data_IF_416733751254
#
_entry.id   IF_416733751254
#
_cell.length_a   1.000
_cell.length_b   1.000
_cell.length_c   1.000
_cell.angle_alpha   90.00
_cell.angle_beta   90.00
_cell.angle_gamma   90.00
#
_symmetry.space_group_name_H-M   'P 1'
#
loop_
_entity.id
_entity.type
_entity.pdbx_description
1 polymer ?
#
# COMPACT_ATOMS: atom_id res chain seq x y z
N UNK A 1 -8.31 -6.18 -20.30
CA UNK A 1 -8.27 -7.21 -19.26
C UNK A 1 -9.99 -7.52 -18.75
N UNK A 2 -9.75 -9.22 -18.67
CA UNK A 2 -11.82 -9.21 -18.38
C UNK A 2 -12.10 -8.86 -17.10
N UNK A 3 -12.98 -8.08 -16.92
CA UNK A 3 -13.65 -7.55 -15.53
C UNK A 3 -14.41 -8.74 -15.04
N UNK A 4 -14.25 -8.84 -13.84
CA UNK A 4 -14.83 -9.61 -12.85
C UNK A 4 -15.93 -8.56 -11.70
N UNK A 5 -16.87 -9.44 -11.59
CA UNK A 5 -17.76 -8.71 -10.17
C UNK A 5 -17.63 -9.26 -9.18
N UNK A 6 -17.14 -9.93 -8.76
CA UNK A 6 -16.63 -10.74 -7.24
C UNK A 6 -15.69 -9.83 -6.69
N UNK A 7 -16.18 -9.29 -5.44
CA UNK A 7 -14.97 -8.34 -4.64
C UNK A 7 -13.58 -9.52 -4.38
N UNK A 8 -13.23 -10.56 -4.12
CA UNK A 8 -12.43 -11.26 -4.01
C UNK A 8 -11.72 -11.64 -4.79
N UNK A 9 -12.52 -11.37 -6.16
CA UNK A 9 -11.58 -12.19 -7.17
C UNK A 9 -11.20 -11.08 -7.83
N UNK A 10 -11.97 -9.83 -8.07
CA UNK A 10 -11.59 -8.76 -7.87
C UNK A 10 -10.63 -8.10 -7.90
N UNK A 11 -10.36 -8.00 -6.42
CA UNK A 11 -9.40 -7.45 -5.51
C UNK A 11 -8.23 -8.64 -5.73
N UNK A 12 -7.98 -9.89 -5.91
CA UNK A 12 -6.98 -10.44 -6.42
C UNK A 12 -6.27 -10.28 -7.84
N UNK A 13 -7.12 -10.01 -8.41
CA UNK A 13 -6.43 -9.25 -9.69
C UNK A 13 -6.02 -8.33 -9.88
N UNK A 14 -6.30 -7.01 -9.18
CA UNK A 14 -5.56 -6.41 -9.05
C UNK A 14 -4.51 -5.75 -8.34
N UNK A 15 -4.72 -6.77 -6.92
CA UNK A 15 -3.67 -7.28 -5.95
C UNK A 15 -2.28 -7.80 -6.93
N UNK A 16 -2.90 -9.21 -7.63
CA UNK A 16 -1.82 -9.64 -8.04
C UNK A 16 -1.03 -9.31 -9.61
N UNK A 17 -1.59 -8.28 -9.80
CA UNK A 17 -1.99 -7.93 -11.44
C UNK A 17 -1.97 -9.26 -12.18
N UNK A 18 -2.58 -10.04 -12.03
CA UNK A 18 -2.47 -11.47 -12.79
C UNK A 18 -4.10 -11.91 -12.92
N UNK A 19 -4.77 -11.17 -14.00
CA UNK A 19 -6.21 -11.54 -14.90
C UNK A 19 -6.50 -12.72 -14.43
N UNK A 20 -5.43 -13.47 -15.47
CA UNK A 20 -5.97 -15.58 -16.18
C UNK A 20 -5.72 -16.01 -15.55
N UNK A 21 -5.00 -15.79 -13.64
CA UNK A 21 -4.94 -16.74 -12.66
C UNK A 21 -6.19 -16.75 -11.94
N UNK A 22 -6.76 -17.85 -10.94
CA UNK A 22 -7.58 -18.29 -10.45
C UNK A 22 -6.44 -18.12 -8.95
N UNK A 23 -5.76 -18.82 -8.83
CA UNK A 23 -4.91 -19.52 -7.95
C UNK A 23 -3.70 -18.42 -7.70
N UNK A 24 -3.26 -17.39 -7.14
CA UNK A 24 -1.83 -16.04 -6.79
C UNK A 24 -2.01 -16.32 -5.70
N UNK A 25 -0.73 -16.88 -5.67
CA UNK A 25 0.31 -16.52 -3.79
C UNK A 25 1.50 -15.34 -3.41
N UNK A 26 1.22 -14.48 -4.62
CA UNK A 26 2.04 -13.22 -4.51
C UNK A 26 1.50 -12.39 -4.95
N UNK A 27 1.76 -11.04 -4.42
CA UNK A 27 1.40 -9.60 -5.21
C UNK A 27 2.21 -9.76 -5.91
N UNK A 28 2.09 -8.16 -6.79
CA UNK A 28 2.78 -7.66 -7.69
C UNK A 28 4.01 -7.08 -7.04
N UNK A 29 3.88 -5.58 -5.59
CA UNK A 29 4.56 -5.12 -4.72
C UNK A 29 5.50 -6.13 -4.35
N UNK A 30 4.33 -7.46 -3.64
CA UNK A 30 5.29 -8.10 -3.19
C UNK A 30 6.37 -9.25 -3.92
N UNK A 31 5.96 -9.39 -5.31
CA UNK A 31 7.14 -9.79 -6.37
C UNK A 31 7.88 -8.59 -6.45
N UNK A 32 7.94 -7.38 -6.65
CA UNK A 32 8.90 -6.38 -6.92
C UNK A 32 9.60 -6.32 -5.86
N UNK A 33 9.52 -6.72 -4.62
CA UNK A 33 10.29 -6.65 -3.44
C UNK A 33 10.92 -8.08 -3.39
N UNK A 34 10.85 -9.30 -4.02
CA UNK A 34 11.36 -10.37 -3.95
C UNK A 34 12.87 -10.20 -5.03
N UNK A 35 12.44 -9.07 -6.27
CA UNK A 35 12.97 -8.89 -7.21
C UNK A 35 14.59 -8.39 -6.68
N UNK A 36 14.18 -7.68 -5.64
CA UNK A 36 15.27 -6.48 -5.05
C UNK A 36 15.74 -7.02 -3.59
N UNK A 37 15.64 -8.33 -3.33
CA UNK A 37 15.86 -8.84 -2.00
C UNK A 37 17.23 -8.43 -1.77
N UNK A 38 18.44 -8.28 -2.19
CA UNK A 38 19.29 -7.92 -1.88
C UNK A 38 19.44 -6.03 -1.12
N UNK A 39 18.88 -5.06 -1.73
CA UNK A 39 18.43 -4.11 -1.36
C UNK A 39 17.73 -4.14 -0.20
N UNK A 40 17.53 -4.66 0.31
CA UNK A 40 16.12 -4.98 1.69
C UNK A 40 16.67 -5.81 2.63
N UNK A 41 18.15 -6.15 3.05
CA UNK A 41 19.08 -6.78 3.98
C UNK A 41 19.05 -5.56 4.88
N UNK A 42 18.16 -6.55 6.60
CA UNK A 42 18.42 -5.62 7.43
C UNK A 42 17.11 -4.63 7.58
N UNK A 43 16.43 -4.44 6.41
CA UNK A 43 15.18 -3.18 6.62
C UNK A 43 13.65 -3.59 6.03
N UNK A 44 12.80 -3.00 6.63
CA UNK A 44 11.37 -3.21 6.31
C UNK A 44 10.32 -2.54 4.76
N UNK A 45 10.75 -2.97 3.72
CA UNK A 45 10.86 -2.81 2.64
C UNK A 45 9.37 -2.85 2.47
N UNK A 46 8.81 -3.29 2.62
CA UNK A 46 7.00 -3.08 2.59
C UNK A 46 6.54 -2.90 4.23
N UNK A 47 5.32 -2.32 3.72
CA UNK A 47 4.10 -1.95 5.58
C UNK A 47 3.29 -1.99 4.95
N UNK A 48 2.10 -2.52 5.59
CA UNK A 48 0.89 -2.42 5.63
C UNK A 48 0.01 -1.65 6.52
N UNK A 49 -0.77 -0.63 6.68
CA UNK A 49 -1.26 -0.23 7.76
C UNK A 49 -3.03 0.17 7.50
N UNK A 50 -3.22 -0.34 8.81
CA UNK A 50 -4.43 -0.44 9.50
C UNK A 50 -5.60 -1.51 8.74
N UNK A 51 -4.84 -2.51 8.32
CA UNK A 51 -5.71 -4.02 7.79
C UNK A 51 -4.93 -5.13 8.48
N UNK A 52 -6.16 -5.91 9.25
CA UNK A 52 -6.28 -7.02 10.13
C UNK A 52 -5.04 -8.39 9.15
N UNK A 53 -5.13 -7.97 8.02
CA UNK A 53 -4.61 -9.45 6.99
C UNK A 53 -3.82 -8.23 6.51
N UNK A 54 -2.43 -9.60 6.06
CA UNK A 54 -1.58 -8.99 5.01
C UNK A 54 -2.51 -9.07 3.88
N UNK A 55 -2.24 -7.54 2.35
CA UNK A 55 -2.70 -7.89 1.36
C UNK A 55 -2.34 -8.28 0.11
N UNK A 56 -2.72 -9.03 -0.27
CA UNK A 56 -2.04 -9.84 -1.20
C UNK A 56 -1.28 -9.07 -2.31
N UNK A 57 -1.08 -8.18 -2.24
CA UNK A 57 -0.50 -7.00 -3.08
C UNK A 57 0.87 -6.95 -2.32
N UNK A 58 0.87 -6.90 -0.96
CA UNK A 58 2.21 -6.88 -0.80
C UNK A 58 2.94 -8.17 -0.21
N UNK A 59 2.07 -9.27 -0.69
CA UNK A 59 2.30 -11.14 0.02
C UNK A 59 3.49 -11.34 -1.24
N UNK A 60 4.73 -11.52 -0.64
CA UNK A 60 5.87 -11.80 -1.12
C UNK A 60 6.60 -13.15 -0.49
N UNK A 61 7.18 -14.04 -1.62
CA UNK A 61 7.91 -15.08 -1.13
C UNK A 61 9.28 -14.85 -0.79
N UNK A 62 9.97 -14.03 -0.67
CA UNK A 62 11.37 -13.85 0.03
C UNK A 62 11.75 -13.07 1.50
N UNK A 63 10.76 -11.82 1.43
CA UNK A 63 10.92 -11.49 2.27
C UNK A 63 8.96 -11.11 2.74
N UNK A 64 9.44 -11.24 4.19
CA UNK A 64 8.11 -10.69 5.09
C UNK A 64 8.11 -9.07 5.20
N UNK A 65 6.71 -8.98 5.00
CA UNK A 65 6.34 -7.61 5.10
C UNK A 65 5.45 -7.46 6.14
N UNK A 66 5.35 -6.96 7.40
CA UNK A 66 4.43 -6.55 8.89
C UNK A 66 3.15 -5.61 8.01
N UNK A 67 1.86 -6.20 9.14
CA UNK A 67 1.07 -5.67 9.18
C UNK A 67 0.86 -4.96 10.21
N UNK A 68 0.51 -3.65 10.26
CA UNK A 68 0.64 -2.36 11.48
C UNK A 68 -0.85 -1.63 11.78
N UNK A 69 -1.05 -1.67 12.68
CA UNK A 69 -2.57 -1.32 12.97
C UNK A 69 -2.21 0.21 13.31
N UNK A 70 -0.90 0.29 14.14
CA UNK A 70 -1.09 1.48 14.86
C UNK A 70 0.79 1.73 15.38
N UNK A 71 1.36 2.58 15.27
CA UNK A 71 2.38 2.90 16.09
C UNK A 71 2.54 1.99 17.45
N UNK A 72 2.15 2.22 18.20
CA UNK A 72 1.76 1.69 19.52
C UNK A 72 1.52 -0.03 19.46
N UNK A 73 1.36 -0.22 18.80
CA UNK A 73 0.99 -1.87 18.05
C UNK A 73 2.08 -2.40 17.69
N UNK A 74 3.21 -1.41 16.91
CA UNK A 74 4.42 -1.59 15.97
C UNK A 74 6.03 -1.53 17.12
N UNK A 75 5.55 -2.12 18.10
CA UNK A 75 6.04 -2.14 19.29
C UNK A 75 6.40 -3.42 19.86
N UNK A 76 7.71 -3.50 19.98
CA UNK A 76 8.03 -5.01 20.53
C UNK A 76 7.36 -5.65 22.35
N UNK A 77 6.44 -6.27 22.08
CA UNK A 77 5.87 -6.86 23.02
C UNK A 77 6.85 -8.03 24.11
N UNK A 78 7.66 -7.31 24.61
CA UNK A 78 8.71 -8.06 25.67
C UNK A 78 7.83 -8.85 26.34
N UNK A 79 6.69 -9.32 26.55
CA UNK A 79 5.82 -10.05 27.53
C UNK A 79 5.69 -9.03 28.95
N UNK A 80 4.76 -9.95 29.64
CA UNK A 80 4.86 -9.13 31.26
C UNK A 80 5.85 -9.20 31.76
N UNK A 81 6.35 -7.53 32.38
CA UNK A 81 7.32 -7.69 33.60
C UNK A 81 8.02 -6.64 34.15
N UNK A 82 8.29 -6.26 35.04
CA UNK A 82 9.08 -5.14 35.11
C UNK A 82 10.30 -4.62 34.76
N UNK A 83 10.89 -3.35 34.64
CA UNK A 83 11.83 -2.80 33.65
C UNK A 83 13.23 -4.23 33.42
N UNK A 84 13.81 -4.50 35.09
CA UNK A 84 14.73 -5.52 35.04
C UNK A 84 14.55 -6.73 34.14
N UNK A 85 13.26 -7.02 33.77
CA UNK A 85 12.92 -8.20 33.75
C UNK A 85 12.91 -7.94 31.43
N UNK A 86 11.79 -7.05 31.14
CA UNK A 86 11.96 -6.11 30.07
C UNK A 86 13.37 -6.00 29.75
N UNK A 87 14.32 -5.92 30.25
CA UNK A 87 15.98 -5.85 29.66
C UNK A 87 16.54 -6.67 30.03
N UNK A 88 16.34 -8.23 30.38
CA UNK A 88 16.33 -9.31 30.45
C UNK A 88 16.14 -10.37 28.89
N UNK A 89 14.59 -9.73 28.86
CA UNK A 89 13.96 -10.48 28.01
C UNK A 89 14.70 -9.67 26.42
N UNK A 90 14.92 -8.91 26.20
CA UNK A 90 15.62 -7.78 25.24
C UNK A 90 17.17 -7.93 25.63
N UNK A 91 18.03 -8.71 26.15
CA UNK A 91 19.12 -8.90 25.98
C UNK A 91 19.23 -10.49 25.20
N UNK A 92 18.23 -11.50 26.09
CA UNK A 92 18.12 -12.66 25.62
C UNK A 92 17.56 -12.73 23.74
N UNK A 93 17.20 -11.98 23.08
CA UNK A 93 16.65 -11.61 22.21
C UNK A 93 18.14 -10.76 21.31
N UNK A 94 18.47 -10.12 21.77
CA UNK A 94 19.13 -9.52 20.84
C UNK A 94 20.54 -10.96 21.00
N UNK A 95 20.82 -11.62 21.93
CA UNK A 95 21.69 -12.98 21.91
C UNK A 95 21.43 -14.05 20.55
N UNK A 96 19.58 -13.93 20.98
CA UNK A 96 19.08 -14.96 19.96
C UNK A 96 19.33 -14.09 18.15
N UNK A 97 19.39 -13.21 18.22
CA UNK A 97 19.53 -12.42 17.03
C UNK A 97 21.13 -11.59 16.65
N UNK A 98 22.15 -12.58 17.60
CA UNK A 98 23.46 -12.02 17.22
C UNK A 98 24.38 -13.47 16.85
N UNK A 99 23.78 -14.45 16.66
CA UNK A 99 24.79 -15.94 16.98
C UNK A 99 23.86 -16.39 15.19
N UNK A 100 25.60 -16.38 14.48
CA UNK A 100 25.63 -17.33 13.56
C UNK A 100 24.63 -18.31 13.34
N UNK A 101 23.71 -18.37 11.78
CA UNK A 101 23.54 -19.94 11.96
C UNK A 101 24.02 -20.34 10.38
N UNK A 102 24.02 -21.90 9.81
CA UNK A 102 24.14 -21.74 8.82
C UNK A 102 22.78 -21.34 7.82
N UNK A 103 23.91 -20.54 6.90
CA UNK A 103 23.43 -19.59 6.12
C UNK A 103 22.36 -20.26 5.14
N UNK A 104 21.15 -19.84 5.01
CA UNK A 104 19.48 -20.36 4.50
C UNK A 104 18.79 -21.52 5.22
N UNK A 105 18.99 -21.70 6.51
CA UNK A 105 18.02 -22.29 7.41
C UNK A 105 17.04 -21.75 7.76
N UNK A 106 15.75 -22.22 8.44
CA UNK A 106 15.04 -21.82 8.79
C UNK A 106 15.35 -21.32 10.05
N UNK A 107 16.31 -21.31 10.86
CA UNK A 107 16.51 -20.75 12.12
C UNK A 107 17.57 -19.35 11.57
N UNK A 108 18.09 -19.30 10.74
CA UNK A 108 18.86 -18.03 10.34
C UNK A 108 17.87 -17.14 9.99
N UNK A 109 16.08 -17.59 8.97
CA UNK A 109 15.71 -16.48 8.74
C UNK A 109 14.54 -16.37 9.39
N UNK A 110 14.27 -17.09 10.70
CA UNK A 110 13.55 -16.65 11.87
C UNK A 110 14.42 -15.42 12.73
N UNK A 111 15.67 -16.01 12.82
CA UNK A 111 16.93 -14.75 13.62
C UNK A 111 16.89 -13.75 13.07
N UNK A 112 17.11 -13.52 11.52
CA UNK A 112 16.88 -12.31 10.82
C UNK A 112 15.29 -11.67 10.93
N UNK A 113 14.65 -12.27 10.63
CA UNK A 113 13.36 -11.85 10.80
C UNK A 113 13.01 -11.26 12.53
N UNK A 114 13.36 -11.86 13.47
CA UNK A 114 13.60 -11.02 14.65
C UNK A 114 14.58 -9.61 14.97
N UNK A 115 15.78 -9.86 14.47
CA UNK A 115 16.31 -8.66 14.75
C UNK A 115 16.38 -7.56 13.63
N UNK A 116 15.69 -8.13 12.63
CA UNK A 116 15.05 -6.55 11.60
C UNK A 116 13.60 -6.38 12.36
N UNK A 117 12.72 -6.83 12.89
CA UNK A 117 11.25 -6.87 13.53
C UNK A 117 11.64 -5.76 14.74
N UNK A 118 12.72 -5.79 15.31
CA UNK A 118 13.35 -5.64 16.87
C UNK A 118 14.36 -4.05 16.53
N UNK A 119 15.29 -3.85 15.69
CA UNK A 119 15.82 -2.58 14.84
C UNK A 119 14.80 -1.50 14.67
N UNK A 120 13.67 -2.40 13.55
CA UNK A 120 12.50 -1.20 13.20
C UNK A 120 11.58 -0.80 14.09
N UNK A 121 11.16 -1.44 15.29
CA UNK A 121 10.79 -0.99 16.11
C UNK A 121 11.45 -0.29 17.09
N UNK A 122 12.55 -0.80 17.15
CA UNK A 122 12.84 0.87 18.58
C UNK A 122 13.47 2.04 17.50
N UNK A 123 13.77 1.63 16.19
CA UNK A 123 14.03 3.15 15.29
C UNK A 123 12.61 4.18 15.30
N UNK A 124 11.41 3.12 15.39
CA UNK A 124 10.36 4.22 15.10
C UNK A 124 9.96 4.63 16.19
N UNK A 125 9.57 3.50 17.65
CA UNK A 125 9.79 4.63 18.64
C UNK A 125 10.56 5.88 18.98
N UNK A 126 12.49 6.12 18.72
CA UNK A 126 12.86 7.33 18.30
C UNK A 126 12.07 7.95 17.81
N UNK A 127 11.67 7.98 16.54
CA UNK A 127 11.25 8.54 15.53
C UNK A 127 9.84 9.66 16.19
N UNK A 128 8.93 8.47 16.82
CA UNK A 128 7.50 8.95 17.01
C UNK A 128 7.11 9.58 18.40
N UNK A 129 9.06 9.70 19.38
CA UNK A 129 9.20 10.94 20.15
C UNK A 129 9.18 11.91 19.66
N UNK A 130 10.01 12.30 18.30
CA UNK A 130 10.41 13.61 18.14
C UNK A 130 9.47 13.71 17.23
N UNK A 131 8.89 13.07 15.97
CA UNK A 131 7.55 13.51 15.23
C UNK A 131 6.75 14.61 15.62
N UNK A 132 6.88 15.59 14.69
CA UNK A 132 5.88 16.77 14.71
C UNK A 132 4.96 16.98 13.24
N UNK A 133 3.87 16.48 12.85
CA UNK A 133 3.27 17.13 11.76
C UNK A 133 3.54 18.25 11.20
N UNK A 134 3.84 18.60 10.14
CA UNK A 134 3.71 20.12 9.53
C UNK A 134 2.33 20.60 8.88
N UNK A 135 1.53 19.55 9.29
CA UNK A 135 0.53 20.10 8.37
C UNK A 135 -0.73 18.97 9.61
N UNK A 136 -1.93 20.07 9.73
CA UNK A 136 -3.21 19.17 10.56
C UNK A 136 -3.77 17.94 10.23
N UNK A 137 -3.60 17.01 10.19
CA UNK A 137 -4.63 15.88 9.25
C UNK A 137 -6.04 15.63 10.55
N UNK A 138 -6.76 15.76 9.18
CA UNK A 138 -7.98 15.47 9.92
C UNK A 138 -8.21 14.21 10.70
N UNK A 139 -9.56 14.57 11.76
CA UNK A 139 -9.68 13.81 12.45
C UNK A 139 -10.06 11.81 12.08
N UNK A 140 -10.22 11.87 10.86
CA UNK A 140 -10.89 10.85 9.45
C UNK A 140 -10.11 9.47 9.85
N UNK A 141 -10.43 7.71 9.22
CA UNK A 141 -9.10 6.84 9.66
C UNK A 141 -8.27 6.99 8.74
N UNK A 142 -8.21 7.42 7.19
CA UNK A 142 -7.89 7.65 6.43
C UNK A 142 -6.68 8.80 6.73
N UNK A 143 -6.90 9.24 7.50
CA UNK A 143 -5.91 10.75 8.28
C UNK A 143 -5.35 10.30 9.02
N UNK A 144 -5.22 9.56 9.95
CA UNK A 144 -4.22 8.73 11.04
C UNK A 144 -3.52 7.93 10.70
N UNK A 145 -4.11 7.11 9.42
CA UNK A 145 -2.88 6.42 8.89
C UNK A 145 -1.81 6.94 8.02
N UNK A 146 -2.53 7.94 7.28
CA UNK A 146 -1.57 8.84 6.34
C UNK A 146 -0.52 9.42 7.46
N UNK A 147 -0.90 9.81 8.69
CA UNK A 147 0.07 10.68 9.47
C UNK A 147 0.99 9.55 10.09
N UNK A 148 0.62 8.96 10.17
CA UNK A 148 1.48 7.08 10.93
C UNK A 148 2.80 6.83 9.73
N UNK A 149 2.12 6.64 8.53
CA UNK A 149 3.13 6.79 7.29
C UNK A 149 4.06 7.47 6.48
N UNK A 150 3.61 8.77 7.31
CA UNK A 150 4.35 10.23 7.16
C UNK A 150 5.87 10.26 8.32
N UNK A 151 5.12 9.64 9.44
CA UNK A 151 6.29 9.57 10.62
C UNK A 151 7.46 8.56 9.92
N UNK A 152 6.89 7.63 9.58
CA UNK A 152 8.05 6.39 8.99
C UNK A 152 8.89 6.95 8.16
N UNK A 153 8.18 7.48 7.07
CA UNK A 153 8.89 8.07 5.83
C UNK A 153 9.99 9.34 6.14
N UNK A 154 9.37 10.02 7.25
CA UNK A 154 10.34 11.03 8.26
C UNK A 154 11.61 10.04 8.83
N UNK A 155 11.31 8.87 9.52
CA UNK A 155 12.34 8.24 10.08
C UNK A 155 13.13 7.00 9.33
N UNK A 156 13.34 7.17 7.49
CA UNK A 156 13.69 6.76 6.60
C UNK A 156 13.94 5.35 7.31
N UNK A 157 13.27 4.19 7.61
CA UNK A 157 13.16 3.25 8.11
C UNK A 157 13.84 1.82 6.43
N UNK A 158 13.94 2.58 5.80
CA UNK A 158 14.02 2.07 4.68
C UNK A 158 12.82 1.31 3.58
N UNK A 159 11.88 1.72 4.32
CA UNK A 159 10.58 1.21 3.90
C UNK A 159 10.27 1.79 2.61
N UNK A 160 9.96 1.24 1.59
CA UNK A 160 9.66 1.41 0.11
C UNK A 160 8.38 1.84 -0.35
N UNK A 161 7.58 0.79 0.18
CA UNK A 161 6.13 0.34 -0.20
C UNK A 161 5.29 0.65 0.78
N UNK A 162 4.29 1.05 0.78
CA UNK A 162 3.14 1.46 1.83
C UNK A 162 1.65 1.15 1.24
N UNK A 163 1.37 0.07 1.99
CA UNK A 163 -0.39 0.04 1.81
C UNK A 163 -1.11 0.56 2.95
N UNK A 164 -2.17 1.57 2.47
CA UNK A 164 -3.25 2.02 2.98
C UNK A 164 -4.72 1.15 2.54
N UNK A 165 -5.89 1.25 3.22
CA UNK A 165 -6.99 1.37 2.48
C UNK A 165 -8.30 2.26 3.14
N UNK A 166 -9.18 2.53 2.65
CA UNK A 166 -10.21 3.40 3.18
C UNK A 166 -11.36 2.32 2.27
N UNK A 167 -12.10 2.23 3.14
CA UNK A 167 -13.47 1.47 2.60
C UNK A 167 -14.64 1.90 2.49
N UNK A 168 -15.68 1.35 2.21
CA UNK A 168 -17.16 2.11 2.53
C UNK A 168 -17.51 2.05 0.85
N UNK A 169 -16.49 2.27 0.23
CA UNK A 169 -17.47 2.71 -1.70
C UNK A 169 -18.24 1.62 -2.28
N UNK A 170 -18.67 0.25 -1.52
CA UNK A 170 -19.36 -0.44 -2.25
C UNK A 170 -20.86 0.08 -1.83
N UNK A 171 -21.61 1.25 -2.38
CA UNK A 171 -22.19 1.87 -2.04
C UNK A 171 -23.64 1.79 -2.46
N UNK A 172 -24.76 0.28 -2.79
CA UNK A 172 -25.42 -0.11 -3.22
C UNK A 172 -26.82 0.73 -2.90
N UNK A 173 -26.47 1.80 -2.14
CA UNK A 173 -28.09 2.80 -2.01
C UNK A 173 -27.59 3.81 -1.10
N UNK A 174 -28.18 4.87 -1.39
CA UNK A 174 -28.27 6.65 -0.89
C UNK A 174 -26.63 6.58 -1.31
N UNK A 175 -25.95 6.49 -2.36
CA UNK A 175 -24.67 6.28 -2.96
C UNK A 175 -23.82 8.10 -3.20
N UNK A 176 -24.75 9.29 -3.19
CA UNK A 176 -24.24 9.83 -3.54
C UNK A 176 -23.87 10.96 -2.03
N UNK A 177 -24.33 10.67 -0.81
CA UNK A 177 -24.24 11.28 0.61
C UNK A 177 -22.93 10.62 0.59
N UNK A 178 -23.16 9.04 0.64
CA UNK A 178 -21.81 8.23 1.41
C UNK A 178 -20.51 8.19 0.33
N UNK A 179 -20.70 8.31 -0.71
CA UNK A 179 -19.20 9.03 -1.91
C UNK A 179 -18.93 9.75 -1.75
N UNK A 180 -19.96 10.92 -1.49
CA UNK A 180 -19.18 12.55 -0.80
C UNK A 180 -18.25 12.37 0.26
N UNK A 181 -19.23 11.63 0.88
CA UNK A 181 -18.22 11.59 1.96
C UNK A 181 -16.87 10.94 2.12
N UNK A 182 -17.09 9.64 1.51
CA UNK A 182 -15.25 8.90 1.31
C UNK A 182 -14.66 9.85 0.26
N UNK A 183 -14.99 10.62 -0.57
CA UNK A 183 -14.16 11.44 -1.57
C UNK A 183 -13.54 12.47 -0.69
N UNK A 184 -14.18 13.46 -0.08
CA UNK A 184 -13.63 13.99 1.00
C UNK A 184 -12.94 13.63 2.08
N UNK A 185 -12.78 12.57 2.54
CA UNK A 185 -12.00 11.82 3.28
C UNK A 185 -10.48 11.30 2.72
N UNK A 186 -10.84 11.04 1.36
CA UNK A 186 -9.94 10.93 0.36
C UNK A 186 -8.61 11.76 0.38
N UNK A 187 -9.51 13.01 -0.52
CA UNK A 187 -9.40 14.28 -0.26
C UNK A 187 -8.45 15.29 0.65
N UNK A 188 -9.40 14.98 1.61
CA UNK A 188 -8.75 15.51 2.84
C UNK A 188 -7.18 14.89 3.39
N UNK A 189 -7.31 13.80 3.31
CA UNK A 189 -6.52 12.97 3.93
C UNK A 189 -5.12 13.12 3.25
N UNK A 190 -5.33 12.95 1.91
CA UNK A 190 -4.37 13.15 0.90
C UNK A 190 -3.22 14.23 0.56
N UNK A 191 -4.07 15.33 0.59
CA UNK A 191 -3.49 16.81 1.01
C UNK A 191 -3.02 17.15 2.24
N UNK A 192 -3.27 16.46 3.38
CA UNK A 192 -2.60 17.26 4.65
C UNK A 192 -1.31 15.84 4.37
N UNK A 193 -1.27 14.95 4.23
CA UNK A 193 -0.18 14.19 4.13
C UNK A 193 0.63 14.46 2.88
N UNK A 194 0.67 15.28 1.85
CA UNK A 194 1.19 15.50 1.30
C UNK A 194 1.83 16.78 1.43
N UNK A 195 0.88 17.92 2.26
CA UNK A 195 1.29 18.83 2.54
C UNK A 195 2.47 18.69 3.93
N UNK A 196 1.88 17.48 5.02
CA UNK A 196 3.41 17.46 5.72
C UNK A 196 4.47 16.81 5.33
N UNK A 197 4.44 16.52 4.22
CA UNK A 197 5.71 15.73 3.91
C UNK A 197 6.46 16.63 3.12
N UNK A 198 6.03 17.89 2.67
CA UNK A 198 6.52 18.87 1.95
C UNK A 198 7.16 19.50 2.88
N UNK A 199 6.17 20.19 4.34
CA UNK A 199 7.17 20.97 5.57
C UNK A 199 8.24 20.08 5.70
N UNK A 200 8.69 18.60 5.72
CA UNK A 200 9.87 17.74 6.22
C UNK A 200 10.43 17.47 4.98
N UNK A 201 10.36 18.67 3.62
CA UNK A 201 11.25 18.43 2.62
C UNK A 201 11.22 16.65 1.98
N UNK A 202 10.42 15.95 2.09
CA UNK A 202 9.95 14.45 1.70
C UNK A 202 9.14 13.93 0.63
N UNK A 203 8.20 15.34 0.18
CA UNK A 203 7.38 14.99 -0.98
C UNK A 203 7.72 14.38 -2.28
N UNK A 204 8.84 15.14 -2.37
CA UNK A 204 9.74 14.24 -3.86
C UNK A 204 9.79 13.25 -3.68
N UNK A 205 10.70 12.54 -3.03
CA UNK A 205 10.29 10.83 -3.00
C UNK A 205 8.83 9.92 -2.58
N UNK A 206 8.05 10.28 -2.36
CA UNK A 206 6.55 10.18 -2.54
C UNK A 206 5.75 10.16 -3.46
N UNK A 207 5.34 9.01 -3.73
CA UNK A 207 3.95 8.98 -4.73
C UNK A 207 2.86 8.02 -3.70
N UNK A 208 2.15 8.66 -4.34
CA UNK A 208 0.76 8.10 -4.03
C UNK A 208 -0.40 7.53 -5.02
N UNK A 209 -0.24 6.32 -5.17
CA UNK A 209 -1.57 5.75 -5.59
C UNK A 209 -2.70 4.95 -5.32
N UNK A 210 -4.10 5.48 -6.25
CA UNK A 210 -4.66 4.85 -5.59
C UNK A 210 -5.44 3.64 -6.30
N UNK A 211 -6.19 2.51 -6.02
CA UNK A 211 -6.84 1.87 -7.24
C UNK A 211 -8.54 1.12 -6.09
N UNK A 212 -9.05 0.92 -6.87
CA UNK A 212 -10.10 0.00 -6.26
C UNK A 212 -10.61 -1.37 -7.32
N UNK A 213 -10.93 -2.35 -6.54
CA UNK A 213 -11.01 -3.51 -7.21
C UNK A 213 -12.23 -3.31 -8.58
N UNK A 214 -13.34 -2.35 -8.29
CA UNK A 214 -13.63 -1.94 -9.38
C UNK A 214 -14.53 -0.64 -9.79
N UNK A 215 -15.10 -0.32 -10.68
CA UNK A 215 -15.58 1.31 -10.81
C UNK A 215 -17.41 0.63 -10.79
N UNK A 216 -17.91 1.36 -10.78
CA UNK A 216 -20.02 1.89 -10.79
C UNK A 216 -20.06 1.82 -12.07
N UNK A 217 -21.66 1.34 -12.30
CA UNK A 217 -22.00 2.01 -13.08
C UNK A 217 -22.54 3.04 -13.33
N UNK A 218 -22.71 3.51 -14.64
CA UNK A 218 -23.61 4.66 -14.87
C UNK A 218 -24.63 5.13 -14.39
N UNK A 219 -25.68 4.12 -14.57
CA UNK A 219 -27.30 4.59 -14.24
C UNK A 219 -27.49 4.07 -12.76
N UNK A 220 -28.09 4.47 -12.03
CA UNK A 220 -28.71 5.18 -10.10
C UNK A 220 -29.41 3.37 -10.53
N UNK A 221 -29.16 2.42 -9.32
CA UNK A 221 -30.07 1.45 -9.20
C UNK A 221 -31.64 1.88 -8.61
N UNK A 222 -32.31 0.69 -8.76
CA UNK A 222 -33.78 1.09 -7.48
C UNK A 222 -33.34 1.85 -5.91
N UNK A 223 -32.20 1.84 -5.87
CA UNK A 223 -31.92 1.93 -4.04
C UNK A 223 -31.38 3.07 -3.75
N UNK A 224 -31.23 3.97 -4.69
CA UNK A 224 -30.55 5.12 -4.99
C UNK A 224 -28.83 5.04 -5.20
N UNK A 225 -28.66 3.65 -5.74
CA UNK A 225 -27.28 3.51 -5.24
C UNK A 225 -27.07 2.86 -6.84
N UNK A 226 -25.77 2.40 -6.80
CA UNK A 226 -25.15 1.82 -8.55
C UNK A 226 -24.57 0.65 -8.37
N UNK A 227 -24.81 -0.13 -9.43
CA UNK A 227 -23.83 -2.01 -9.09
C UNK A 227 -23.07 -1.35 -9.61
N UNK A 228 -21.76 -2.73 -9.59
CA UNK A 228 -20.53 -2.74 -9.70
C UNK A 228 -20.16 -2.69 -11.34
N UNK A 229 -19.03 -1.79 -11.22
CA UNK A 229 -18.66 -1.03 -12.97
C UNK A 229 -16.92 -1.66 -13.29
N UNK A 230 -17.20 -1.91 -14.67
CA UNK A 230 -16.00 -2.44 -15.50
C UNK A 230 -14.91 -1.66 -14.57
N UNK A 231 -14.62 -0.28 -15.07
CA UNK A 231 -14.14 0.43 -15.37
C UNK A 231 -13.78 1.36 -14.25
N UNK A 232 -12.64 2.27 -13.85
CA UNK A 232 -12.53 2.69 -12.40
C UNK A 232 -11.28 3.91 -13.02
N UNK A 233 -11.21 4.96 -12.09
CA UNK A 233 -10.15 5.74 -12.16
C UNK A 233 -9.18 5.47 -11.02
N UNK A 234 -7.86 5.76 -11.57
CA UNK A 234 -6.70 5.90 -10.18
C UNK A 234 -6.82 7.54 -9.75
N UNK A 235 -6.08 7.81 -8.54
CA UNK A 235 -5.20 9.19 -8.34
C UNK A 235 -4.06 8.82 -8.19
N UNK A 236 -3.35 9.48 -9.06
CA UNK A 236 -2.06 9.41 -9.15
C UNK A 236 -1.45 11.14 -8.31
N UNK A 237 -0.71 10.69 -7.25
CA UNK A 237 -0.43 12.35 -6.68
C UNK A 237 1.23 12.57 -5.98
N UNK A 238 2.03 13.45 -6.50
CA UNK A 238 3.45 13.45 -6.23
C UNK A 238 3.62 14.76 -7.07
N UNK A 239 4.83 15.49 -6.28
CA UNK A 239 5.59 16.80 -6.98
C UNK A 239 6.27 16.17 -8.24
N UNK A 240 6.70 14.97 -8.92
CA UNK A 240 7.22 14.67 -9.56
C UNK A 240 6.23 14.00 -10.88
N UNK A 241 4.96 13.90 -10.44
CA UNK A 241 4.42 13.52 -11.64
C UNK A 241 3.57 14.61 -12.52
N UNK A 242 3.09 14.46 -13.74
CA UNK A 242 2.58 15.17 -14.74
C UNK A 242 1.37 15.28 -13.85
N UNK A 243 0.73 16.67 -13.86
CA UNK A 243 -0.76 16.88 -13.70
C UNK A 243 -1.83 17.15 -14.72
N UNK A 244 -2.73 16.80 -14.03
CA UNK A 244 -4.01 16.38 -15.11
C UNK A 244 -4.63 15.02 -15.86
N UNK A 245 -5.39 14.80 -16.49
CA UNK A 245 -6.36 13.67 -16.78
C UNK A 245 -5.05 13.19 -17.74
N UNK A 246 -5.05 11.79 -17.46
CA UNK A 246 -4.31 10.72 -18.68
C UNK A 246 -5.26 9.65 -19.02
N UNK A 247 -5.33 9.69 -20.42
CA UNK A 247 -6.23 9.20 -20.97
C UNK A 247 -7.61 9.73 -21.55
N UNK A 248 -8.46 8.74 -22.04
CA UNK A 248 -9.95 9.27 -22.75
C UNK A 248 -10.89 9.42 -21.74
N UNK A 249 -11.21 10.79 -21.48
CA UNK A 249 -12.91 10.62 -20.91
C UNK A 249 -13.83 9.35 -21.25
N UNK A 250 -14.42 8.67 -20.40
CA UNK A 250 -14.98 7.86 -20.73
C UNK A 250 -16.41 8.30 -21.38
N UNK A 251 -16.85 7.92 -22.11
CA UNK A 251 -18.88 7.85 -22.75
C UNK A 251 -19.84 7.80 -21.51
N UNK A 252 -20.79 8.78 -20.88
CA UNK A 252 -21.20 8.00 -20.26
C UNK A 252 -22.48 7.60 -21.09
N UNK A 253 -22.51 7.40 -22.51
CA UNK A 253 -23.77 7.12 -23.38
C UNK A 253 -23.11 6.08 -24.26
N UNK A 254 -21.91 5.68 -24.23
CA UNK A 254 -21.54 4.82 -25.27
C UNK A 254 -20.90 3.76 -24.20
N UNK A 255 -21.75 2.95 -23.78
CA UNK A 255 -21.73 1.35 -22.91
C UNK A 255 -21.56 0.24 -23.44
N UNK A 256 -20.77 -0.42 -22.55
CA UNK A 256 -21.00 -2.11 -22.62
C UNK A 256 -21.77 -2.78 -21.01
N UNK A 257 -23.31 -3.10 -21.57
CA UNK A 257 -23.94 -3.15 -20.84
C UNK A 257 -24.59 -3.06 -19.39
N UNK A 258 -24.39 -1.39 -19.96
CA UNK A 258 -24.09 0.14 -18.45
C UNK A 258 -23.10 0.09 -17.78
N UNK A 259 -21.51 -0.40 -18.21
CA UNK A 259 -20.28 -0.16 -17.80
C UNK A 259 -20.38 0.97 -18.40
N UNK A 260 -18.79 1.66 -17.91
CA UNK A 260 -18.05 2.19 -18.99
C UNK A 260 -16.97 1.53 -19.51
N UNK A 261 -16.94 1.37 -20.61
CA UNK A 261 -15.53 0.96 -21.77
C UNK A 261 -14.20 1.17 -21.33
N UNK A 262 -13.67 0.66 -20.51
CA UNK A 262 -12.02 0.53 -19.91
C UNK A 262 -11.73 0.58 -21.69
N UNK A 263 -10.55 1.93 -21.70
CA UNK A 263 -9.54 1.95 -22.54
C UNK A 263 -7.84 1.96 -21.67
N UNK A 264 -7.32 1.89 -20.81
CA UNK A 264 -6.36 1.68 -20.15
C UNK A 264 -6.39 0.07 -19.51
N UNK A 265 -5.24 -0.42 -19.91
CA UNK A 265 -5.06 -1.66 -19.11
C UNK A 265 -4.84 -0.93 -17.39
N UNK A 266 -5.05 -1.61 -16.50
CA UNK A 266 -4.09 -1.07 -15.22
C UNK A 266 -2.73 -1.44 -15.16
N UNK A 267 -2.54 -2.45 -15.95
CA UNK A 267 -0.72 -3.16 -15.58
C UNK A 267 0.36 -2.22 -16.26
N UNK A 268 -0.38 -1.16 -17.10
CA UNK A 268 0.76 -0.02 -17.66
C UNK A 268 0.74 0.88 -16.87
N UNK A 269 -0.16 1.17 -15.85
CA UNK A 269 -0.13 1.94 -14.48
C UNK A 269 1.27 1.50 -13.58
N UNK A 270 1.16 0.36 -13.10
CA UNK A 270 1.79 -0.76 -12.42
C UNK A 270 2.96 -0.71 -13.34
N UNK A 271 3.42 -0.70 -14.66
CA UNK A 271 4.60 -0.54 -15.32
C UNK A 271 5.54 0.62 -15.05
N UNK A 272 4.79 1.65 -15.45
CA UNK A 272 5.15 3.39 -14.95
C UNK A 272 5.45 2.95 -13.59
N UNK A 273 4.83 3.15 -12.41
CA UNK A 273 5.33 2.75 -10.92
C UNK A 273 6.76 1.93 -11.02
N UNK A 274 6.69 0.68 -11.73
CA UNK A 274 7.56 -0.32 -10.89
C UNK A 274 8.94 0.66 -12.22
N UNK A 275 9.10 0.75 -13.67
CA UNK A 275 9.62 1.17 -14.32
C UNK A 275 10.59 2.12 -13.67
N UNK A 276 9.51 3.23 -13.85
CA UNK A 276 10.06 4.76 -13.77
C UNK A 276 10.40 5.51 -12.47
N UNK A 277 9.52 4.70 -11.23
CA UNK A 277 9.53 5.00 -9.83
C UNK A 277 10.19 4.41 -9.30
N UNK A 278 9.83 3.10 -9.01
CA UNK A 278 10.68 2.15 -7.78
C UNK A 278 12.19 2.17 -8.72
N UNK A 279 12.13 1.58 -9.91
CA UNK A 279 13.10 1.27 -10.76
C UNK A 279 13.51 -0.21 -10.82
N UNK A 280 12.60 -0.67 -11.01
CA UNK A 280 12.42 -2.22 -11.13
C UNK A 280 11.55 -2.65 -12.27
N UNK A 281 12.17 -3.50 -13.11
CA UNK A 281 11.97 -4.25 -14.17
C UNK A 281 10.17 -4.72 -14.06
N UNK A 282 9.53 -3.57 -14.92
CA UNK A 282 8.12 -4.38 -14.77
C UNK A 282 8.10 -5.92 -15.43
N UNK A 283 8.39 -5.89 -16.10
CA UNK A 283 8.25 -7.12 -17.05
C UNK A 283 8.15 -8.62 -16.52
N UNK A 284 8.75 -9.03 -15.71
CA UNK A 284 9.47 -10.51 -14.69
C UNK A 284 8.06 -10.13 -13.28
N UNK A 285 7.56 -8.64 -13.22
CA UNK A 285 6.76 -8.65 -11.60
C UNK A 285 5.50 -8.71 -12.61
N UNK A 286 5.00 -8.16 -13.66
CA UNK A 286 3.78 -8.29 -14.12
C UNK A 286 3.73 -9.15 -14.86
N UNK A 287 4.14 -10.42 -15.01
CA UNK A 287 4.58 -11.61 -16.36
C UNK A 287 4.48 -11.19 -17.86
N UNK A 288 4.81 -10.18 -18.44
CA UNK A 288 4.37 -9.66 -19.47
C UNK A 288 5.01 -8.22 -19.45
N UNK A 289 5.11 -7.75 -20.92
CA UNK A 289 4.86 -6.13 -21.16
C UNK A 289 3.75 -5.28 -21.68
N UNK A 290 3.42 -4.14 -20.49
CA UNK A 290 2.90 -3.38 -20.64
C UNK A 290 3.42 -1.92 -20.97
N UNK A 291 2.67 -1.26 -22.00
CA UNK A 291 2.92 0.09 -22.19
C UNK A 291 3.23 0.94 -21.13
N UNK A 292 4.21 1.72 -20.80
CA UNK A 292 4.25 2.15 -19.57
C UNK A 292 3.08 3.64 -19.75
N UNK A 293 2.57 4.00 -18.97
CA UNK A 293 1.24 5.21 -19.05
C UNK A 293 2.30 6.56 -18.61
N UNK A 294 2.62 7.58 -19.33
CA UNK A 294 3.24 8.51 -19.25
C UNK A 294 3.30 9.76 -18.30
N UNK A 295 3.00 9.52 -16.93
CA UNK A 295 2.49 10.30 -15.70
C UNK A 295 3.98 10.42 -15.06
N UNK A 296 4.97 9.56 -14.73
CA UNK A 296 6.48 10.16 -14.41
C UNK A 296 7.18 10.26 -15.34
#
# INVERSE_FOLDING_TARGET
PNPDRSHFRSMDIWQSAKPEKDDVSSGWLGRALDSTVEQHVGKVPGLAFGTDKLPLSLVASKINVPTVRDVKGYQLQLGPGNESALKTHKQALERIASRDASAGSDLDFLRRTARTAWSSAEKLKQISASYKPATAYPGNGLGQKLRTVAEIISGDMGTRMFYVNLDGFDTHSQQANAHQALLTELSSAISAFVGDLKGHGLADRVLVATFSEFGRRVAENGSLGTDHGAASQMFVVSPKCKGGVIGAHPSLTDLDDGDLKFHTDFRSVYATLLDRWLNISSEPVLGGKFRPVEFV
#
